data_IF_130560833446
#
_entry.id   IF_130560833446
#
_cell.length_a   1.000
_cell.length_b   1.000
_cell.length_c   1.000
_cell.angle_alpha   90.00
_cell.angle_beta   90.00
_cell.angle_gamma   90.00
#
_symmetry.space_group_name_H-M   'P 1'
#
loop_
_entity.id
_entity.type
_entity.pdbx_description
1 polymer ?
#
# COMPACT_ATOMS: atom_id res chain seq x y z
N UNK A 1 -5.34 -52.84 29.09
CA UNK A 1 -5.30 -51.82 28.70
C UNK A 1 -6.41 -50.56 29.21
N UNK A 2 -6.01 -49.55 29.92
CA UNK A 2 -7.04 -48.95 30.77
C UNK A 2 -7.83 -47.52 30.06
N UNK A 3 -8.79 -47.69 29.87
CA UNK A 3 -10.03 -46.38 29.45
C UNK A 3 -10.80 -46.36 30.37
N UNK A 4 -10.53 -44.78 31.10
CA UNK A 4 -11.28 -43.88 32.06
C UNK A 4 -10.92 -42.48 31.92
N UNK A 5 -12.11 -41.26 31.76
CA UNK A 5 -12.69 -41.57 32.60
C UNK A 5 -13.75 -39.83 32.45
N UNK A 6 -14.35 -39.94 31.48
CA UNK A 6 -14.97 -38.39 30.91
C UNK A 6 -16.75 -38.82 30.51
N UNK A 7 -17.24 -39.79 30.11
CA UNK A 7 -18.52 -40.27 29.56
C UNK A 7 -19.71 -40.69 30.91
N UNK A 8 -19.10 -40.56 32.21
CA UNK A 8 -20.50 -40.84 33.16
C UNK A 8 -20.62 -39.40 33.77
N UNK A 9 -21.37 -38.42 33.01
CA UNK A 9 -21.80 -37.41 33.65
C UNK A 9 -23.28 -36.78 32.99
N UNK A 10 -24.08 -37.41 32.05
CA UNK A 10 -24.69 -37.15 31.06
C UNK A 10 -25.92 -38.33 31.49
N UNK A 11 -26.12 -38.95 32.73
CA UNK A 11 -27.62 -39.82 32.73
C UNK A 11 -27.97 -39.70 34.25
N UNK A 12 -28.35 -39.04 34.79
CA UNK A 12 -29.57 -38.87 35.88
C UNK A 12 -29.95 -36.94 36.18
N UNK A 13 -31.41 -36.45 35.93
CA UNK A 13 -32.31 -37.33 36.03
C UNK A 13 -32.82 -37.31 35.39
N UNK A 14 -34.50 -37.65 35.30
CA UNK A 14 -35.35 -38.39 34.57
C UNK A 14 -36.75 -37.49 35.64
N UNK A 15 -37.49 -36.83 34.49
CA UNK A 15 -39.05 -36.66 34.48
C UNK A 15 -39.49 -36.29 36.26
N UNK A 16 -40.48 -35.47 36.13
CA UNK A 16 -41.98 -35.08 37.23
C UNK A 16 -42.85 -34.36 36.35
N UNK A 17 -43.59 -35.18 35.88
CA UNK A 17 -45.72 -34.40 35.51
C UNK A 17 -46.11 -33.38 35.04
N UNK A 18 -46.64 -33.40 34.31
CA UNK A 18 -47.47 -32.68 33.88
C UNK A 18 -48.91 -32.18 34.93
N UNK A 19 -49.60 -30.87 34.56
CA UNK A 19 -50.70 -30.63 34.70
C UNK A 19 -51.39 -29.40 35.41
N UNK A 20 -51.55 -28.44 34.18
CA UNK A 20 -53.07 -27.87 34.34
C UNK A 20 -53.85 -26.50 33.63
N UNK A 21 -54.87 -26.93 33.59
CA UNK A 21 -56.36 -26.74 32.19
C UNK A 21 -56.14 -25.09 32.72
N UNK A 22 -56.64 -24.14 31.39
CA UNK A 22 -57.24 -23.20 31.20
C UNK A 22 -58.74 -23.19 31.91
N UNK A 23 -58.90 -21.64 32.17
CA UNK A 23 -59.93 -21.14 31.66
C UNK A 23 -60.20 -19.88 31.05
N UNK A 24 -61.18 -19.48 30.54
CA UNK A 24 -61.64 -18.13 29.76
C UNK A 24 -62.37 -17.61 30.78
N UNK A 25 -62.51 -16.42 29.81
CA UNK A 25 -63.83 -15.25 30.45
C UNK A 25 -63.44 -14.73 31.41
N UNK A 26 -63.53 -13.07 31.60
CA UNK A 26 -64.24 -12.30 31.85
C UNK A 26 -64.04 -11.04 31.52
N UNK A 27 -64.49 -10.08 30.44
CA UNK A 27 -64.31 -8.66 30.25
C UNK A 27 -65.05 -7.79 31.91
N UNK A 28 -64.21 -6.73 32.96
CA UNK A 28 -64.82 -5.93 33.37
C UNK A 28 -64.10 -4.60 33.43
N UNK A 29 -64.90 -3.38 32.75
CA UNK A 29 -64.50 -2.18 33.23
C UNK A 29 -64.96 -1.26 34.74
N UNK A 30 -63.46 -0.95 34.99
CA UNK A 30 -64.05 0.18 35.43
C UNK A 30 -62.37 1.23 35.67
N UNK A 31 -62.10 2.51 35.44
CA UNK A 31 -61.46 3.70 35.78
C UNK A 31 -60.87 3.84 36.79
N UNK A 32 -59.72 3.89 37.85
CA UNK A 32 -59.23 5.42 37.50
C UNK A 32 -57.49 5.31 37.64
N UNK A 33 -56.90 6.52 37.58
CA UNK A 33 -56.04 7.90 38.21
C UNK A 33 -54.70 6.97 37.98
N UNK A 34 -53.95 7.62 36.95
CA UNK A 34 -52.29 7.63 36.53
C UNK A 34 -51.61 8.01 37.89
N UNK A 35 -50.55 7.47 38.19
CA UNK A 35 -48.94 8.13 38.50
C UNK A 35 -48.02 8.14 37.72
N UNK A 36 -47.59 9.39 37.25
CA UNK A 36 -46.14 9.47 37.06
C UNK A 36 -45.40 9.29 35.73
N UNK A 37 -45.77 9.50 34.13
CA UNK A 37 -44.42 9.58 33.73
C UNK A 37 -43.24 8.90 33.91
N UNK A 38 -43.04 7.46 33.17
CA UNK A 38 -41.44 7.34 33.43
C UNK A 38 -40.96 8.15 31.93
N UNK A 39 -40.03 9.05 32.24
CA UNK A 39 -38.92 9.56 31.23
C UNK A 39 -38.14 8.67 30.27
N UNK A 40 -38.74 7.85 29.33
CA UNK A 40 -37.89 7.17 28.14
C UNK A 40 -38.00 8.27 27.14
N UNK A 41 -36.51 8.50 26.82
CA UNK A 41 -35.92 8.89 25.87
C UNK A 41 -37.44 9.52 24.30
N UNK A 42 -38.16 9.85 24.51
CA UNK A 42 -39.06 10.52 23.25
C UNK A 42 -38.41 10.79 21.97
N UNK A 43 -38.85 9.25 21.39
CA UNK A 43 -38.34 9.73 19.70
C UNK A 43 -39.36 10.26 18.82
N UNK A 44 -38.76 11.19 18.34
CA UNK A 44 -39.37 12.07 17.57
C UNK A 44 -39.31 12.16 16.00
N UNK A 45 -39.98 12.48 15.32
CA UNK A 45 -40.35 12.87 13.81
C UNK A 45 -40.60 14.29 13.73
N UNK A 46 -40.17 15.11 13.03
CA UNK A 46 -40.05 16.77 12.35
C UNK A 46 -39.88 16.54 11.39
N UNK A 47 -41.25 17.21 10.53
CA UNK A 47 -40.76 17.89 9.61
C UNK A 47 -41.91 19.56 8.99
N UNK A 48 -40.25 20.14 9.03
CA UNK A 48 -40.63 21.59 8.79
C UNK A 48 -39.98 22.44 7.36
N UNK A 49 -41.04 22.70 6.91
CA UNK A 49 -40.64 23.51 5.81
C UNK A 49 -41.03 25.05 5.90
N UNK A 50 -39.64 25.82 5.50
CA UNK A 50 -39.57 27.62 5.58
C UNK A 50 -40.04 27.68 7.17
N UNK A 51 -39.80 27.49 8.14
CA UNK A 51 -40.11 27.74 9.32
C UNK A 51 -39.32 28.71 10.24
N UNK A 52 -39.66 29.61 10.56
CA UNK A 52 -38.64 30.06 11.31
C UNK A 52 -37.86 29.26 12.77
N UNK A 53 -36.40 29.20 12.61
CA UNK A 53 -35.86 28.53 13.91
C UNK A 53 -35.81 28.71 14.99
N UNK A 54 -36.34 29.84 15.33
CA UNK A 54 -36.76 30.13 16.92
C UNK A 54 -38.02 29.12 16.67
N UNK A 55 -39.06 29.31 16.11
CA UNK A 55 -40.46 28.37 16.13
C UNK A 55 -40.22 26.72 16.15
N UNK A 56 -39.16 26.42 15.50
CA UNK A 56 -38.42 24.70 15.97
C UNK A 56 -38.04 24.53 17.19
N UNK A 57 -37.06 25.32 17.46
CA UNK A 57 -36.24 25.36 19.11
C UNK A 57 -37.36 25.47 19.95
N UNK A 58 -38.48 26.52 19.86
CA UNK A 58 -39.31 26.42 20.78
C UNK A 58 -40.22 25.23 21.37
N UNK A 59 -40.51 24.61 19.70
CA UNK A 59 -41.10 23.25 19.54
C UNK A 59 -40.16 21.77 20.26
N UNK A 60 -38.82 22.35 19.84
CA UNK A 60 -37.90 21.46 20.52
C UNK A 60 -37.68 21.21 22.24
N UNK A 61 -37.35 22.74 22.41
CA UNK A 61 -37.65 22.92 24.25
C UNK A 61 -38.72 22.79 24.74
N UNK A 62 -40.07 22.78 24.70
CA UNK A 62 -41.21 22.05 24.68
C UNK A 62 -40.94 20.54 24.90
N UNK A 63 -40.54 19.74 23.67
CA UNK A 63 -40.66 18.29 24.21
C UNK A 63 -39.24 17.72 25.04
N UNK A 64 -38.49 18.58 24.89
CA UNK A 64 -37.31 18.51 25.80
C UNK A 64 -37.23 18.43 27.84
N UNK A 65 -38.37 19.82 27.61
CA UNK A 65 -38.40 20.19 29.19
C UNK A 65 -37.32 21.10 29.65
N UNK A 66 -36.85 21.29 28.08
CA UNK A 66 -35.49 22.40 28.69
C UNK A 66 -35.69 23.77 28.11
N UNK A 67 -35.02 24.97 28.39
CA UNK A 67 -35.11 26.03 28.08
C UNK A 67 -34.15 26.28 26.99
N UNK A 68 -34.14 26.86 25.91
CA UNK A 68 -33.71 26.96 24.81
C UNK A 68 -33.61 28.52 24.45
N UNK A 69 -31.92 29.71 24.47
CA UNK A 69 -31.78 30.55 24.46
C UNK A 69 -31.35 30.60 23.04
N UNK A 70 -31.61 30.81 21.97
CA UNK A 70 -30.98 31.55 20.47
C UNK A 70 -30.53 33.10 20.49
N UNK A 71 -29.49 32.70 20.24
CA UNK A 71 -28.53 34.24 20.22
C UNK A 71 -28.20 34.80 18.83
N UNK A 72 -28.73 34.33 17.25
CA UNK A 72 -28.43 34.60 16.13
C UNK A 72 -29.65 35.09 15.97
N UNK A 73 -29.51 36.19 14.80
CA UNK A 73 -30.44 36.62 13.59
C UNK A 73 -31.55 35.58 13.38
N UNK A 74 -33.12 35.25 12.99
CA UNK A 74 -33.86 34.54 12.40
C UNK A 74 -33.73 34.16 11.31
N UNK A 75 -33.32 32.64 11.07
CA UNK A 75 -32.98 32.14 9.81
C UNK A 75 -34.64 30.93 9.39
N UNK A 76 -34.92 30.79 7.88
CA UNK A 76 -35.50 30.04 7.78
C UNK A 76 -34.98 28.73 7.24
N UNK A 77 -35.72 27.74 7.93
CA UNK A 77 -35.53 26.05 7.88
C UNK A 77 -36.25 25.25 7.38
N UNK A 78 -35.71 24.50 6.67
CA UNK A 78 -35.85 23.32 5.69
C UNK A 78 -35.30 22.48 6.85
N UNK A 79 -36.30 21.00 7.69
CA UNK A 79 -35.95 20.14 8.34
C UNK A 79 -36.57 18.55 8.43
N UNK A 80 -36.47 17.67 7.94
CA UNK A 80 -36.94 16.25 7.74
C UNK A 80 -36.41 15.15 8.38
N UNK A 81 -36.61 14.94 9.36
CA UNK A 81 -35.92 13.87 10.41
C UNK A 81 -36.78 12.90 10.91
N UNK A 82 -36.56 11.37 11.50
CA UNK A 82 -37.81 10.48 11.62
C UNK A 82 -37.07 9.96 12.54
N UNK A 83 -37.80 9.52 13.63
CA UNK A 83 -37.22 8.32 14.46
C UNK A 83 -36.68 8.81 15.23
N UNK A 84 -35.56 9.75 15.20
CA UNK A 84 -34.37 10.79 16.07
C UNK A 84 -34.76 11.25 17.47
N UNK A 85 -34.04 10.92 18.60
CA UNK A 85 -34.05 11.52 19.76
C UNK A 85 -34.42 13.58 19.67
N UNK A 86 -35.22 13.83 20.39
CA UNK A 86 -35.20 15.49 20.19
C UNK A 86 -33.86 15.92 20.51
N UNK A 87 -32.59 15.23 21.32
CA UNK A 87 -31.41 15.86 21.48
C UNK A 87 -30.69 15.61 20.22
N UNK A 88 -30.72 14.54 19.42
CA UNK A 88 -30.43 14.29 17.84
C UNK A 88 -31.17 15.10 17.01
N UNK A 89 -32.03 15.75 17.38
CA UNK A 89 -32.79 16.73 15.96
C UNK A 89 -32.61 17.79 16.10
N UNK A 90 -32.52 18.15 17.87
CA UNK A 90 -31.94 20.12 17.61
C UNK A 90 -30.30 20.14 17.31
N UNK A 91 -29.55 18.76 17.56
CA UNK A 91 -28.16 18.42 16.91
C UNK A 91 -28.11 19.06 15.43
N UNK A 92 -28.65 17.98 14.78
CA UNK A 92 -29.28 17.98 13.23
C UNK A 92 -29.52 19.34 12.79
N UNK A 93 -30.84 19.84 13.65
CA UNK A 93 -31.14 21.34 13.23
C UNK A 93 -30.17 22.54 13.09
N UNK A 94 -29.53 22.25 14.11
CA UNK A 94 -28.52 23.49 14.60
C UNK A 94 -26.98 23.32 14.00
N UNK A 95 -26.67 21.94 13.42
CA UNK A 95 -25.56 21.57 12.34
C UNK A 95 -26.19 22.21 11.13
N UNK A 96 -27.67 22.51 10.23
CA UNK A 96 -28.24 21.99 9.05
C UNK A 96 -27.70 24.10 8.78
N UNK A 97 -27.56 24.96 10.12
CA UNK A 97 -27.32 25.79 10.01
C UNK A 97 -26.24 26.84 10.39
N UNK A 98 -25.40 25.78 10.50
CA UNK A 98 -23.37 26.18 10.86
C UNK A 98 -23.49 26.48 12.53
N UNK A 99 -24.49 26.09 13.44
CA UNK A 99 -24.63 26.81 14.91
C UNK A 99 -24.43 25.34 15.32
N UNK A 100 -23.93 25.95 17.33
CA UNK A 100 -23.74 24.87 17.97
C UNK A 100 -24.34 25.18 18.94
N UNK A 101 -24.40 24.28 20.41
CA UNK A 101 -24.91 24.56 21.70
C UNK A 101 -24.01 24.24 22.69
N UNK A 102 -24.27 25.11 23.75
CA UNK A 102 -24.32 24.47 25.43
C UNK A 102 -24.65 24.32 26.07
N UNK A 103 -25.17 23.80 26.94
CA UNK A 103 -25.82 23.04 27.92
C UNK A 103 -25.42 23.31 28.95
N UNK A 104 -26.03 24.16 29.93
CA UNK A 104 -26.27 24.78 31.36
C UNK A 104 -27.22 24.26 32.21
N UNK A 105 -27.22 23.59 32.90
CA UNK A 105 -28.39 22.71 33.21
C UNK A 105 -29.76 22.46 32.80
N UNK A 106 -30.45 23.69 33.35
CA UNK A 106 -31.78 23.66 32.03
C UNK A 106 -31.92 24.30 31.07
N UNK A 107 -31.13 25.07 30.85
CA UNK A 107 -30.48 25.73 29.69
C UNK A 107 -29.71 25.13 28.44
N UNK A 108 -30.47 25.75 27.20
CA UNK A 108 -29.32 25.46 26.60
C UNK A 108 -29.42 26.40 25.66
N UNK A 109 -28.01 26.93 25.38
CA UNK A 109 -27.41 28.37 24.57
C UNK A 109 -27.33 27.69 23.49
N UNK A 110 -28.03 28.03 21.90
CA UNK A 110 -27.93 27.85 20.71
C UNK A 110 -27.13 29.51 19.72
N UNK A 111 -26.20 28.98 18.97
CA UNK A 111 -25.38 30.01 18.30
C UNK A 111 -24.56 30.34 17.65
N UNK A 112 -23.88 30.73 16.54
CA UNK A 112 -22.81 30.22 16.24
C UNK A 112 -21.84 30.35 16.87
N UNK A 113 -20.11 29.48 16.31
CA UNK A 113 -19.27 29.06 17.63
C UNK A 113 -18.51 30.27 18.40
N UNK A 114 -18.91 31.32 17.21
CA UNK A 114 -17.94 33.16 17.60
C UNK A 114 -18.54 33.79 18.82
N UNK A 115 -20.25 33.68 18.63
CA UNK A 115 -20.74 34.09 19.66
C UNK A 115 -21.21 33.47 20.81
N UNK A 116 -21.00 31.79 20.66
CA UNK A 116 -20.71 31.19 22.15
C UNK A 116 -19.30 31.55 22.51
N UNK A 117 -18.28 31.37 22.04
CA UNK A 117 -16.87 31.68 22.60
C UNK A 117 -16.75 33.20 22.82
N UNK A 118 -17.30 34.08 22.39
CA UNK A 118 -17.27 35.26 23.25
C UNK A 118 -18.21 35.82 24.07
N UNK A 119 -19.55 35.20 24.16
CA UNK A 119 -20.98 35.59 24.98
C UNK A 119 -20.31 34.70 26.15
N UNK A 120 -20.72 33.68 26.07
CA UNK A 120 -20.38 32.55 27.20
C UNK A 120 -19.30 31.38 27.49
N UNK A 121 -18.11 32.07 27.23
CA UNK A 121 -16.96 31.36 27.42
C UNK A 121 -17.10 30.94 29.40
N UNK A 122 -17.70 31.26 30.19
CA UNK A 122 -17.98 31.19 31.49
C UNK A 122 -18.71 29.67 31.53
N UNK A 123 -19.05 29.58 30.45
CA UNK A 123 -20.57 28.69 29.77
C UNK A 123 -19.69 27.07 29.61
N UNK A 124 -18.66 27.23 28.91
CA UNK A 124 -17.87 26.35 28.46
C UNK A 124 -17.16 25.26 29.26
N UNK A 125 -17.38 24.13 29.10
CA UNK A 125 -17.19 22.95 29.94
C UNK A 125 -15.79 22.98 29.77
N UNK A 126 -15.53 22.75 31.66
CA UNK A 126 -13.64 22.36 31.91
C UNK A 126 -14.18 21.33 32.34
N UNK A 127 -13.67 20.08 31.79
CA UNK A 127 -13.46 18.49 31.46
C UNK A 127 -11.73 18.03 31.84
N UNK A 128 -11.74 17.32 33.07
CA UNK A 128 -10.50 16.91 33.50
C UNK A 128 -10.20 15.55 33.03
N UNK A 129 -9.58 15.02 32.28
CA UNK A 129 -8.65 13.74 32.04
C UNK A 129 -7.78 13.05 32.68
N UNK A 130 -8.01 12.67 32.59
CA UNK A 130 -7.17 11.80 33.53
C UNK A 130 -6.63 10.47 32.50
N UNK A 131 -5.06 10.53 32.62
CA UNK A 131 -4.22 9.59 31.89
C UNK A 131 -3.26 8.64 32.81
N UNK A 132 -3.67 7.01 31.93
CA UNK A 132 -2.40 6.04 32.85
C UNK A 132 -1.73 6.17 32.45
N UNK A 133 -1.45 6.22 31.00
CA UNK A 133 0.04 5.44 30.00
C UNK A 133 0.98 6.73 29.69
N UNK A 134 0.28 7.48 28.23
CA UNK A 134 0.70 8.82 28.01
C UNK A 134 0.77 9.57 29.05
N UNK A 135 1.78 10.86 28.89
CA UNK A 135 1.49 12.77 29.67
C UNK A 135 0.58 13.34 28.93
N UNK A 136 0.83 14.26 29.16
CA UNK A 136 -0.38 15.20 29.60
C UNK A 136 -0.13 16.66 28.15
N UNK A 137 1.06 16.66 28.36
CA UNK A 137 2.34 17.14 27.29
C UNK A 137 2.10 16.55 25.94
N UNK A 138 2.29 15.01 25.48
CA UNK A 138 1.71 14.57 24.35
C UNK A 138 0.65 14.13 24.20
N UNK A 139 -0.33 14.24 24.88
CA UNK A 139 -2.09 14.52 24.18
C UNK A 139 -2.26 16.34 23.69
N UNK A 140 -1.84 17.16 24.81
CA UNK A 140 -1.73 18.64 24.58
C UNK A 140 -1.27 18.87 22.82
N UNK A 141 -0.37 18.10 22.85
CA UNK A 141 0.57 18.61 20.96
C UNK A 141 -0.73 17.79 20.10
N UNK A 142 -1.05 16.58 20.77
CA UNK A 142 -2.05 15.66 19.62
C UNK A 142 -2.99 16.71 19.03
N UNK A 143 -3.40 17.11 20.57
CA UNK A 143 -4.88 18.73 20.06
C UNK A 143 -4.51 19.67 19.34
N UNK A 144 -3.33 19.70 19.72
CA UNK A 144 -2.90 21.10 18.32
C UNK A 144 -2.92 20.36 16.78
N UNK A 145 -2.38 19.47 16.99
CA UNK A 145 -1.88 18.58 15.59
C UNK A 145 -3.24 18.86 15.01
N UNK A 146 -4.45 18.46 15.89
CA UNK A 146 -5.93 18.09 15.06
C UNK A 146 -6.35 18.67 15.17
N UNK A 147 -5.96 20.45 15.36
CA UNK A 147 -6.60 21.65 15.37
C UNK A 147 -7.80 21.60 16.42
N UNK A 148 -8.10 20.73 17.26
CA UNK A 148 -8.99 20.90 18.17
C UNK A 148 -9.57 22.23 18.88
N UNK A 149 -10.10 23.10 18.31
CA UNK A 149 -10.66 24.25 19.23
C UNK A 149 -10.64 24.09 21.00
N UNK A 150 -9.88 24.25 21.56
CA UNK A 150 -10.10 23.94 23.21
C UNK A 150 -8.80 24.73 23.58
N UNK A 151 -9.01 25.30 24.98
CA UNK A 151 -7.82 25.47 25.87
C UNK A 151 -7.64 24.88 26.84
N UNK A 152 -6.47 24.19 27.15
CA UNK A 152 -5.64 23.80 27.79
C UNK A 152 -4.70 24.09 28.79
N UNK A 153 -4.59 22.89 29.56
CA UNK A 153 -3.83 23.73 31.39
C UNK A 153 -3.22 22.10 31.45
N UNK A 154 -2.27 22.30 31.30
CA UNK A 154 -1.15 20.85 31.98
C UNK A 154 -0.49 21.60 33.35
N UNK A 155 -0.23 20.51 34.30
CA UNK A 155 0.71 20.93 35.50
C UNK A 155 1.99 19.78 34.88
N UNK A 156 2.97 20.48 35.37
CA UNK A 156 4.22 19.93 35.30
C UNK A 156 4.58 19.28 36.66
N UNK A 157 3.73 19.13 37.73
CA UNK A 157 3.59 18.45 39.07
C UNK A 157 3.24 17.26 39.15
N UNK A 158 1.61 17.14 37.95
CA UNK A 158 1.05 16.30 37.20
C UNK A 158 0.79 15.86 35.92
N UNK A 159 1.88 15.45 35.47
CA UNK A 159 1.78 14.84 33.96
C UNK A 159 0.74 13.67 33.63
N UNK A 160 0.38 13.35 34.39
CA UNK A 160 -1.17 12.34 33.62
C UNK A 160 -2.74 13.38 34.04
N UNK A 161 -2.45 14.27 34.16
CA UNK A 161 -4.10 15.17 34.06
C UNK A 161 -3.62 15.94 33.16
N UNK A 162 -4.39 16.37 32.69
CA UNK A 162 -4.92 17.53 31.64
C UNK A 162 -6.29 18.06 31.93
N UNK A 163 -6.61 19.28 32.17
CA UNK A 163 -7.89 20.11 32.10
C UNK A 163 -8.03 20.99 30.26
N UNK A 164 -9.20 20.53 29.85
CA UNK A 164 -9.75 20.84 28.83
C UNK A 164 -11.05 21.64 28.75
N UNK A 165 -11.05 22.85 28.47
CA UNK A 165 -12.22 24.02 27.77
C UNK A 165 -12.40 24.11 26.67
N UNK A 166 -13.74 23.22 26.39
CA UNK A 166 -13.85 23.10 25.08
C UNK A 166 -15.86 23.42 25.09
N UNK A 167 -16.16 23.59 23.75
CA UNK A 167 -17.62 23.18 23.27
C UNK A 167 -18.11 21.37 23.50
N UNK A 168 -19.34 21.23 24.02
CA UNK A 168 -19.39 19.80 24.50
C UNK A 168 -18.94 18.93 22.86
N UNK A 169 -18.73 18.82 21.79
CA UNK A 169 -18.40 17.97 20.99
C UNK A 169 -16.98 18.54 20.64
N UNK A 170 -16.36 19.12 21.10
CA UNK A 170 -14.82 19.67 21.02
C UNK A 170 -14.37 18.64 22.32
N UNK A 171 -14.84 18.54 23.66
CA UNK A 171 -14.51 18.08 24.63
C UNK A 171 -14.84 16.61 24.22
N UNK A 172 -15.67 15.51 23.52
CA UNK A 172 -16.05 14.40 22.75
C UNK A 172 -14.86 14.15 21.99
N UNK A 173 -14.34 14.72 21.22
CA UNK A 173 -13.37 14.81 20.63
C UNK A 173 -12.17 14.87 21.06
N UNK A 174 -11.69 15.32 22.09
CA UNK A 174 -10.65 15.15 22.95
C UNK A 174 -10.76 13.62 23.78
N UNK A 175 -12.36 13.35 24.20
CA UNK A 175 -12.18 12.15 25.16
C UNK A 175 -11.84 10.57 24.08
N UNK A 176 -12.18 11.09 22.60
CA UNK A 176 -12.21 9.91 22.09
C UNK A 176 -10.27 9.73 21.48
N UNK A 177 -9.99 10.93 21.51
CA UNK A 177 -8.18 10.85 21.63
C UNK A 177 -7.81 10.54 22.39
N UNK A 178 -8.06 10.49 23.52
CA UNK A 178 -7.59 10.04 24.86
C UNK A 178 -7.87 8.22 24.79
N UNK A 179 -8.76 8.09 24.44
CA UNK A 179 -9.31 6.70 24.18
C UNK A 179 -8.62 5.90 22.96
N UNK A 180 -8.15 6.41 22.29
CA UNK A 180 -7.20 6.32 21.07
C UNK A 180 -5.39 6.01 21.82
N UNK A 181 -5.04 7.25 22.44
CA UNK A 181 -3.73 7.43 22.71
C UNK A 181 -3.33 6.72 23.93
N UNK A 182 -4.17 6.54 24.95
CA UNK A 182 -3.86 6.23 26.11
C UNK A 182 -3.53 4.75 26.30
N UNK A 183 -2.67 4.19 26.00
CA UNK A 183 -2.66 2.65 25.94
C UNK A 183 -1.13 2.44 26.37
N UNK A 184 -0.79 1.40 26.87
CA UNK A 184 0.39 0.79 27.68
C UNK A 184 0.91 0.58 26.57
N UNK A 185 1.28 0.55 25.28
CA UNK A 185 1.86 0.05 24.11
C UNK A 185 2.01 2.00 23.29
N UNK A 186 1.80 2.91 24.11
CA UNK A 186 2.31 4.01 23.74
C UNK A 186 2.34 5.03 25.21
N UNK A 187 2.71 4.22 25.73
CA UNK A 187 3.74 4.99 27.21
C UNK A 187 4.82 5.63 27.13
N UNK A 188 5.53 4.87 26.09
CA UNK A 188 7.09 5.44 25.52
C UNK A 188 6.90 6.05 24.43
N UNK A 189 6.27 7.94 24.41
CA UNK A 189 6.45 8.52 23.02
C UNK A 189 7.47 8.51 23.24
N UNK A 190 7.87 8.01 21.68
CA UNK A 190 8.99 7.72 20.61
C UNK A 190 8.44 9.22 19.49
N UNK A 191 9.57 10.06 19.06
CA UNK A 191 9.52 11.43 18.06
C UNK A 191 9.32 10.28 17.06
N UNK A 192 9.04 9.54 16.69
CA UNK A 192 9.07 8.72 15.35
C UNK A 192 7.47 8.83 15.23
N UNK A 193 6.28 8.61 16.51
CA UNK A 193 5.35 8.23 16.47
C UNK A 193 4.15 9.71 16.87
N UNK A 194 3.83 9.92 15.33
CA UNK A 194 2.71 10.82 15.50
C UNK A 194 1.75 10.85 14.59
N UNK A 195 0.43 11.67 14.79
CA UNK A 195 -0.49 11.90 14.02
C UNK A 195 -0.11 12.39 12.72
N UNK A 196 0.03 11.66 11.54
CA UNK A 196 -0.11 11.73 9.90
C UNK A 196 -1.47 12.15 9.74
N UNK A 197 -1.70 12.85 8.75
CA UNK A 197 -2.87 13.70 7.70
C UNK A 197 -2.82 12.55 6.92
N UNK A 198 -3.93 11.99 6.50
CA UNK A 198 -3.93 11.15 5.02
C UNK A 198 -5.86 11.75 4.28
N UNK A 199 -5.50 12.81 3.89
CA UNK A 199 -6.41 13.68 2.85
C UNK A 199 -6.56 13.10 1.89
N UNK A 200 -8.24 12.54 1.93
CA UNK A 200 -9.01 11.68 0.49
C UNK A 200 -9.85 12.84 -0.30
N UNK A 201 -9.80 12.59 -1.20
CA UNK A 201 -10.82 13.73 -2.41
C UNK A 201 -11.81 12.71 -3.03
N UNK A 202 -12.23 11.50 -3.14
CA UNK A 202 -12.97 10.60 -3.31
C UNK A 202 -13.91 9.89 -2.57
N UNK A 203 -13.20 9.25 -1.78
CA UNK A 203 -13.76 8.47 -0.59
C UNK A 203 -13.62 8.96 0.85
N UNK A 204 -14.91 8.55 1.35
CA UNK A 204 -14.46 9.08 3.04
C UNK A 204 -13.84 8.88 4.02
N UNK A 205 -13.18 9.31 4.89
CA UNK A 205 -12.66 8.52 5.58
C UNK A 205 -12.53 7.66 6.52
N UNK A 206 -14.36 7.54 6.78
CA UNK A 206 -14.34 6.00 7.72
C UNK A 206 -14.56 4.92 6.55
N UNK A 207 -14.17 5.07 4.91
CA UNK A 207 -14.28 4.09 4.09
C UNK A 207 -12.81 3.46 4.20
N UNK A 208 -12.11 4.12 3.80
CA UNK A 208 -10.77 3.88 4.48
C UNK A 208 -10.03 3.35 5.79
N UNK A 209 -10.45 3.69 6.48
CA UNK A 209 -10.83 3.27 8.22
C UNK A 209 -10.90 1.76 7.97
N UNK A 210 -12.19 1.75 7.69
CA UNK A 210 -12.94 0.30 7.58
C UNK A 210 -11.64 -0.81 6.81
N UNK A 211 -11.68 -0.17 5.44
CA UNK A 211 -10.68 -0.93 4.69
C UNK A 211 -8.84 -1.31 5.61
N UNK A 212 -8.67 -0.41 6.08
CA UNK A 212 -7.64 -0.63 7.04
C UNK A 212 -7.43 -1.56 7.87
N UNK A 213 -8.44 -1.57 8.10
CA UNK A 213 -9.19 -2.10 9.71
C UNK A 213 -9.08 -4.17 9.31
N UNK A 214 -9.98 -4.10 7.84
CA UNK A 214 -10.58 -5.19 6.90
C UNK A 214 -8.59 -5.60 6.63
N UNK A 215 -8.42 -5.21 6.13
CA UNK A 215 -6.67 -5.30 5.64
C UNK A 215 -5.54 -5.99 6.59
N UNK A 216 -6.30 -5.85 8.13
CA UNK A 216 -5.75 -5.95 9.50
C UNK A 216 -4.77 -5.25 10.00
N UNK A 217 -4.45 -3.43 9.59
CA UNK A 217 -3.87 -2.76 9.99
C UNK A 217 -4.73 -1.95 10.77
N UNK A 218 -4.12 -1.27 11.83
CA UNK A 218 -4.45 -0.17 12.74
C UNK A 218 -5.18 0.84 11.82
N UNK A 219 -6.55 0.91 12.53
CA UNK A 219 -7.05 2.28 11.53
C UNK A 219 -6.86 3.64 11.81
N UNK A 220 -7.13 4.76 11.71
CA UNK A 220 -6.86 6.38 12.49
C UNK A 220 -8.40 6.99 13.14
N UNK A 221 -7.84 7.78 13.14
CA UNK A 221 -8.97 8.86 14.05
C UNK A 221 -9.53 9.72 12.79
N UNK A 222 -10.92 10.04 13.02
CA UNK A 222 -11.59 10.82 12.09
C UNK A 222 -12.26 11.89 12.64
N UNK A 223 -11.79 12.59 11.95
CA UNK A 223 -13.01 14.28 12.85
C UNK A 223 -13.97 14.51 12.20
N UNK A 224 -15.51 14.97 12.70
CA UNK A 224 -16.79 15.16 12.24
C UNK A 224 -16.76 16.22 11.18
N UNK A 225 -15.71 17.11 11.83
CA UNK A 225 -16.00 18.51 10.98
C UNK A 225 -14.73 18.69 9.87
N UNK A 226 -13.95 17.63 9.48
CA UNK A 226 -12.80 17.37 8.22
C UNK A 226 -13.02 15.28 7.77
N UNK A 227 -14.34 15.13 7.60
CA UNK A 227 -14.86 13.68 7.41
C UNK A 227 -13.89 13.06 5.68
N UNK A 228 -12.87 13.90 5.29
CA UNK A 228 -11.81 13.52 4.64
C UNK A 228 -10.52 13.08 4.48
N UNK A 229 -10.26 13.22 5.64
CA UNK A 229 -9.15 13.02 6.89
C UNK A 229 -9.17 12.03 7.78
N UNK A 230 -8.31 11.25 7.44
CA UNK A 230 -8.06 10.04 8.45
C UNK A 230 -6.73 10.11 9.14
N UNK A 231 -6.77 10.38 9.99
CA UNK A 231 -5.61 10.41 11.05
C UNK A 231 -5.07 9.72 11.19
N UNK A 232 -3.75 8.73 10.89
CA UNK A 232 -2.94 8.11 11.31
C UNK A 232 -1.95 7.78 12.32
N UNK A 233 -2.28 7.79 13.55
CA UNK A 233 -1.21 7.35 14.69
C UNK A 233 -0.07 6.52 14.30
N UNK A 234 0.98 6.79 14.04
CA UNK A 234 1.96 5.48 14.17
C UNK A 234 3.39 6.19 13.30
N UNK A 235 4.14 5.33 12.50
CA UNK A 235 5.43 5.58 11.89
C UNK A 235 5.37 6.41 10.64
N UNK A 236 6.38 7.35 10.28
CA UNK A 236 5.95 7.37 8.70
C UNK A 236 6.15 5.95 8.02
N UNK A 237 6.36 4.71 8.17
CA UNK A 237 5.88 3.36 7.60
C UNK A 237 4.50 3.04 7.85
N UNK A 238 3.88 3.40 8.56
CA UNK A 238 2.19 3.35 9.16
C UNK A 238 1.51 4.20 8.33
N UNK A 239 2.25 5.39 7.75
CA UNK A 239 1.65 6.82 6.99
C UNK A 239 1.47 6.48 5.74
N UNK A 240 2.80 5.79 5.14
CA UNK A 240 3.32 5.51 3.92
C UNK A 240 2.20 4.52 3.34
N UNK A 241 2.27 3.45 4.13
CA UNK A 241 0.73 2.36 3.91
C UNK A 241 -0.20 2.60 3.91
N UNK A 242 -0.61 3.42 4.98
CA UNK A 242 -2.08 4.12 4.77
C UNK A 242 -2.08 4.61 3.24
N UNK A 243 -1.17 5.69 2.97
CA UNK A 243 -1.16 6.28 1.86
C UNK A 243 -0.91 6.01 0.24
N UNK A 244 -0.79 4.42 0.62
CA UNK A 244 0.02 3.14 -0.61
C UNK A 244 -1.57 2.88 -0.90
N UNK A 245 -2.34 2.41 -0.12
CA UNK A 245 -3.93 1.84 -0.12
C UNK A 245 -4.57 3.14 -0.77
N UNK A 246 -4.73 4.37 -0.13
CA UNK A 246 -5.44 5.84 -0.61
C UNK A 246 -5.00 5.90 -1.74
N UNK A 247 -3.89 5.55 -2.59
CA UNK A 247 -3.61 5.77 -3.69
C UNK A 247 -4.40 5.07 -4.78
N UNK A 248 -5.00 3.45 -4.56
CA UNK A 248 -5.38 2.80 -5.36
C UNK A 248 -6.70 2.96 -5.03
N UNK A 249 -7.29 3.40 -3.75
CA UNK A 249 -8.71 3.41 -3.61
C UNK A 249 -9.21 5.05 -3.50
N UNK A 250 -8.82 5.81 -3.59
CA UNK A 250 -9.25 7.28 -3.59
C UNK A 250 -9.26 7.69 -5.02
N UNK A 251 -10.37 7.03 -5.77
CA UNK A 251 -10.56 6.92 -7.23
C UNK A 251 -12.51 7.59 -7.08
N UNK A 252 -12.23 8.33 -8.26
CA UNK A 252 -14.39 8.61 -8.73
C UNK A 252 -14.71 7.17 -8.55
N UNK A 253 -14.76 6.41 -9.10
CA UNK A 253 -15.20 4.90 -9.50
C UNK A 253 -15.60 4.62 -8.17
N UNK A 254 -14.83 4.86 -6.68
CA UNK A 254 -15.07 3.97 -5.55
C UNK A 254 -16.84 5.44 -4.61
N UNK A 255 -16.41 6.21 -4.95
CA UNK A 255 -17.91 7.41 -4.68
C UNK A 255 -19.24 6.99 -4.67
N UNK A 256 -19.28 6.41 -5.98
CA UNK A 256 -20.66 6.09 -6.52
C UNK A 256 -21.27 5.21 -5.54
N UNK A 257 -20.36 3.95 -4.83
CA UNK A 257 -21.15 2.58 -4.47
C UNK A 257 -21.79 2.60 -3.32
N UNK A 258 -22.91 2.51 -3.08
CA UNK A 258 -23.42 2.17 -1.48
C UNK A 258 -23.11 0.59 -1.33
N UNK A 259 -22.41 -0.43 -2.18
CA UNK A 259 -22.49 -1.58 -2.63
C UNK A 259 -20.46 -1.82 -2.50
N UNK A 260 -19.94 -0.84 -2.22
CA UNK A 260 -18.48 -1.15 -1.97
C UNK A 260 -18.41 -2.67 -1.09
N UNK A 261 -17.83 -3.67 -2.40
CA UNK A 261 -17.25 -4.84 -1.28
C UNK A 261 -15.78 -4.96 -1.70
N UNK A 262 -15.06 -4.72 -0.51
CA UNK A 262 -13.35 -5.36 -0.13
C UNK A 262 -14.20 -7.27 -0.22
N UNK A 263 -12.73 -7.66 -1.02
CA UNK A 263 -12.55 -9.04 -0.65
C UNK A 263 -11.09 -9.37 -0.91
N UNK A 264 -10.51 -9.90 0.18
CA UNK A 264 -9.14 -10.36 0.22
C UNK A 264 -8.78 -11.40 -0.56
N UNK A 265 -7.96 -11.77 -1.21
CA UNK A 265 -8.00 -13.27 -1.93
C UNK A 265 -6.29 -13.56 -1.63
N UNK A 266 -6.12 -14.57 -1.02
CA UNK A 266 -4.88 -14.91 -1.12
C UNK A 266 -4.46 -16.09 -2.43
N UNK A 267 -3.05 -15.20 -2.82
CA UNK A 267 -2.55 -16.45 -3.83
C UNK A 267 -1.67 -17.21 -3.85
N UNK A 268 -1.56 -18.50 -4.13
CA UNK A 268 -0.40 -19.86 -4.11
C UNK A 268 0.48 -19.54 -4.63
N UNK A 269 0.59 -19.40 -6.20
CA UNK A 269 1.38 -19.53 -7.52
C UNK A 269 1.74 -18.11 -8.13
N UNK A 270 0.87 -17.67 -8.13
CA UNK A 270 0.96 -15.89 -8.64
C UNK A 270 0.76 -15.10 -8.25
N UNK A 271 1.16 -14.04 -8.86
CA UNK A 271 2.06 -12.85 -8.07
C UNK A 271 0.86 -11.66 -7.94
N UNK A 272 0.62 -10.91 -6.95
CA UNK A 272 -0.03 -9.55 -7.16
C UNK A 272 -0.29 -9.14 -8.13
N UNK A 273 0.91 -8.72 -8.90
CA UNK A 273 0.80 -7.74 -10.20
C UNK A 273 0.15 -9.05 -11.31
N UNK A 274 0.85 -9.73 -11.70
CA UNK A 274 0.13 -11.02 -12.55
C UNK A 274 -1.10 -11.22 -12.35
N UNK A 275 -1.85 -11.37 -10.82
CA UNK A 275 -3.19 -11.13 -10.83
C UNK A 275 -3.94 -10.12 -11.34
N UNK A 276 -3.15 -9.01 -11.19
CA UNK A 276 -4.01 -7.36 -11.85
C UNK A 276 -4.19 -7.87 -13.59
N UNK A 277 -2.66 -8.20 -14.01
CA UNK A 277 -2.53 -8.16 -15.76
C UNK A 277 -3.84 -9.13 -15.83
N UNK A 278 -4.24 -10.17 -15.05
CA UNK A 278 -5.12 -11.23 -15.60
C UNK A 278 -6.21 -10.74 -15.68
N UNK A 279 -6.84 -9.90 -14.46
CA UNK A 279 -7.77 -9.19 -14.65
C UNK A 279 -7.87 -8.31 -15.60
N UNK A 280 -7.43 -7.03 -15.54
CA UNK A 280 -7.48 -5.88 -16.75
C UNK A 280 -6.96 -6.70 -17.96
N UNK A 281 -6.40 -7.60 -18.41
CA UNK A 281 -6.65 -8.39 -19.97
C UNK A 281 -7.93 -9.14 -19.88
N UNK A 282 -8.56 -9.62 -18.92
CA UNK A 282 -9.90 -10.24 -19.01
C UNK A 282 -11.03 -8.79 -18.91
N UNK A 283 -11.05 -7.46 -18.78
CA UNK A 283 -11.58 -6.93 -19.10
C UNK A 283 -12.49 -6.24 -17.62
N UNK A 284 -12.08 -7.00 -16.65
CA UNK A 284 -12.66 -7.40 -15.70
C UNK A 284 -13.45 -5.99 -14.73
N UNK A 285 -14.73 -5.52 -14.94
CA UNK A 285 -14.65 -4.15 -14.07
C UNK A 285 -14.77 -3.93 -12.56
N UNK A 286 -13.45 -4.18 -12.02
CA UNK A 286 -12.77 -4.28 -10.76
C UNK A 286 -11.86 -3.48 -10.35
N UNK A 287 -11.67 -3.06 -9.06
CA UNK A 287 -10.02 -2.63 -8.60
C UNK A 287 -9.41 -3.12 -7.99
N UNK A 288 -7.94 -3.74 -8.70
CA UNK A 288 -6.91 -4.33 -7.96
C UNK A 288 -6.18 -3.97 -6.92
N UNK A 289 -6.60 -3.87 -5.80
CA UNK A 289 -5.33 -3.63 -4.65
C UNK A 289 -4.49 -4.35 -4.28
N UNK A 290 -3.41 -4.03 -4.62
CA UNK A 290 -2.03 -4.99 -4.42
C UNK A 290 -0.57 -4.30 -3.38
N UNK A 291 -0.21 -4.78 -2.47
CA UNK A 291 0.54 -4.12 -1.87
C UNK A 291 2.09 -4.55 -1.76
N UNK A 292 3.14 -4.01 -2.19
CA UNK A 292 4.31 -3.91 -2.56
C UNK A 292 5.04 -5.26 -1.32
N UNK A 293 4.62 -4.75 -0.22
CA UNK A 293 5.37 -5.96 0.81
C UNK A 293 4.44 -7.37 0.61
N UNK A 294 3.64 -7.86 0.15
CA UNK A 294 2.49 -8.41 0.37
C UNK A 294 2.59 -8.95 -1.44
N UNK A 295 3.32 -9.71 -1.72
CA UNK A 295 3.26 -10.34 -3.74
C UNK A 295 2.40 -11.40 -4.00
N UNK A 296 1.72 -12.12 -3.20
CA UNK A 296 0.83 -13.07 -2.69
C UNK A 296 -0.46 -12.55 -2.30
N UNK A 297 -1.01 -11.62 -2.19
CA UNK A 297 -2.14 -11.17 -1.92
C UNK A 297 -2.83 -10.03 -2.56
N UNK A 298 -4.20 -9.87 -3.09
CA UNK A 298 -4.53 -9.35 -3.91
C UNK A 298 -5.87 -8.53 -2.82
N UNK A 299 -6.06 -7.49 -2.66
CA UNK A 299 -7.68 -7.40 -2.42
C UNK A 299 -8.16 -6.72 -3.74
N UNK A 300 -9.98 -7.00 -3.52
CA UNK A 300 -10.38 -6.89 -5.14
C UNK A 300 -11.62 -5.76 -4.00
N UNK A 301 -12.21 -4.68 -5.02
CA UNK A 301 -12.83 -3.63 -4.80
C UNK A 301 -13.71 -3.43 -5.80
N UNK A 302 -15.05 -3.55 -5.67
CA UNK A 302 -16.54 -3.45 -6.92
C UNK A 302 -17.29 -3.93 -6.42
N UNK A 303 -18.28 -4.38 -7.50
CA UNK A 303 -19.39 -4.86 -6.91
C UNK A 303 -19.48 -6.18 -6.69
N UNK A 304 -20.64 -6.65 -6.14
CA UNK A 304 -20.31 -8.11 -5.67
C UNK A 304 -19.97 -9.26 -6.79
N UNK A 305 -20.58 -9.03 -8.05
CA UNK A 305 -20.69 -9.50 -9.49
C UNK A 305 -19.76 -9.91 -9.87
N UNK A 306 -18.62 -8.62 -9.59
CA UNK A 306 -17.39 -8.65 -10.54
C UNK A 306 -16.31 -8.98 -9.50
N UNK A 307 -16.32 -8.96 -8.19
CA UNK A 307 -15.55 -9.26 -6.88
C UNK A 307 -15.71 -10.99 -7.08
N UNK A 308 -17.19 -11.02 -7.37
CA UNK A 308 -17.11 -12.75 -7.35
C UNK A 308 -16.37 -13.23 -8.76
N UNK A 309 -16.40 -12.47 -9.57
CA UNK A 309 -16.43 -13.15 -11.30
C UNK A 309 -14.92 -12.99 -11.15
N UNK A 310 -13.75 -12.17 -10.43
CA UNK A 310 -12.86 -11.87 -10.61
C UNK A 310 -12.47 -13.27 -9.32
N UNK A 311 -12.61 -13.07 -8.46
CA UNK A 311 -12.42 -14.36 -7.62
C UNK A 311 -12.60 -15.89 -8.21
N UNK A 312 -13.45 -16.48 -9.21
CA UNK A 312 -13.85 -17.14 -9.36
C UNK A 312 -12.38 -17.68 -10.68
N UNK A 313 -11.76 -16.50 -11.08
CA UNK A 313 -11.39 -16.29 -12.63
C UNK A 313 -9.57 -16.39 -11.63
N UNK A 314 -9.19 -15.84 -10.48
CA UNK A 314 -7.95 -16.29 -10.15
C UNK A 314 -7.99 -17.40 -9.40
N UNK A 315 -9.22 -18.44 -8.98
CA UNK A 315 -9.11 -19.72 -8.49
C UNK A 315 -8.60 -20.73 -9.57
N UNK A 316 -8.77 -20.30 -11.22
CA UNK A 316 -8.54 -21.03 -12.30
C UNK A 316 -7.04 -20.95 -12.87
N UNK A 317 -6.62 -19.44 -12.54
CA UNK A 317 -5.84 -19.04 -13.27
C UNK A 317 -4.43 -19.34 -11.94
N UNK A 318 -5.10 -19.26 -10.58
CA UNK A 318 -3.58 -19.58 -10.08
C UNK A 318 -3.66 -21.04 -9.57
N UNK A 319 -3.16 -21.33 -10.42
CA UNK A 319 -2.28 -23.01 -10.65
C UNK A 319 -0.58 -23.19 -10.48
N UNK A 320 0.06 -24.44 -10.04
CA UNK A 320 1.76 -24.30 -10.21
C UNK A 320 2.00 -24.22 -11.80
N UNK A 321 1.14 -24.24 -12.79
CA UNK A 321 1.54 -24.19 -13.89
C UNK A 321 2.03 -22.67 -14.25
N UNK A 322 1.35 -21.48 -13.90
CA UNK A 322 1.42 -20.14 -13.86
C UNK A 322 1.96 -20.12 -12.89
N UNK A 323 2.73 -20.71 -12.11
CA UNK A 323 4.25 -19.83 -11.50
C UNK A 323 5.06 -19.75 -12.15
N UNK A 324 5.19 -17.92 -12.30
CA UNK A 324 6.21 -17.64 -12.75
C UNK A 324 8.07 -18.09 -11.77
N UNK A 325 8.28 -19.00 -12.95
CA UNK A 325 9.51 -19.48 -12.44
C UNK A 325 10.50 -18.99 -13.70
N UNK A 326 11.07 -17.56 -12.94
CA UNK A 326 12.16 -16.98 -13.84
C UNK A 326 13.53 -17.98 -13.91
N UNK A 327 13.54 -18.73 -14.76
CA UNK A 327 15.11 -19.57 -14.97
C UNK A 327 16.27 -18.94 -15.34
N UNK A 328 16.92 -19.12 -14.79
CA UNK A 328 18.47 -18.38 -14.74
C UNK A 328 19.48 -19.60 -15.29
N UNK A 329 20.03 -19.70 -16.51
CA UNK A 329 20.62 -21.05 -17.14
C UNK A 329 22.24 -20.18 -17.49
N UNK A 330 23.31 -20.89 -17.75
CA UNK A 330 23.97 -20.57 -18.26
C UNK A 330 24.41 -21.57 -19.21
N UNK A 331 24.68 -21.06 -20.27
CA UNK A 331 24.91 -21.16 -21.78
C UNK A 331 26.10 -21.10 -22.61
N UNK A 332 26.54 -22.41 -22.94
CA UNK A 332 28.18 -22.58 -23.44
C UNK A 332 28.31 -22.52 -24.87
N UNK A 333 28.71 -21.65 -25.17
CA UNK A 333 28.80 -20.75 -26.66
C UNK A 333 30.15 -22.45 -27.37
N UNK A 334 30.40 -22.34 -28.58
CA UNK A 334 30.96 -23.27 -29.79
C UNK A 334 31.57 -22.39 -30.52
N UNK A 335 31.32 -21.67 -31.05
CA UNK A 335 32.04 -20.97 -32.78
C UNK A 335 32.25 -19.82 -31.98
N UNK A 336 31.46 -18.53 -31.19
CA UNK A 336 31.55 -17.41 -30.86
C UNK A 336 31.79 -17.30 -29.50
N UNK A 337 32.70 -15.73 -29.32
CA UNK A 337 32.85 -15.42 -28.15
C UNK A 337 30.92 -14.45 -26.92
N UNK A 338 31.43 -14.66 -25.91
CA UNK A 338 30.49 -13.83 -25.28
C UNK A 338 30.14 -12.57 -25.43
N UNK A 339 31.63 -11.82 -25.59
CA UNK A 339 31.42 -10.58 -26.29
C UNK A 339 30.98 -10.58 -27.87
N UNK A 340 30.82 -11.54 -28.76
CA UNK A 340 30.10 -11.37 -29.93
C UNK A 340 28.38 -11.84 -29.59
N UNK A 341 28.14 -12.73 -29.04
CA UNK A 341 27.01 -13.66 -28.80
C UNK A 341 25.91 -12.38 -28.26
N UNK A 342 26.47 -11.11 -27.05
CA UNK A 342 25.95 -10.20 -26.54
C UNK A 342 25.66 -9.10 -27.39
N UNK A 343 26.97 -8.66 -28.68
CA UNK A 343 26.15 -7.78 -29.55
C UNK A 343 25.25 -8.60 -30.24
N UNK A 344 25.05 -9.71 -31.32
CA UNK A 344 23.77 -10.09 -31.68
C UNK A 344 22.46 -10.26 -30.76
N UNK A 345 22.43 -10.61 -30.07
CA UNK A 345 21.69 -10.89 -29.08
C UNK A 345 21.00 -9.50 -28.54
N UNK A 346 21.68 -8.20 -28.84
CA UNK A 346 20.95 -6.93 -28.67
C UNK A 346 19.74 -6.49 -29.25
N UNK A 347 19.28 -7.08 -30.22
CA UNK A 347 18.00 -7.27 -30.85
C UNK A 347 16.39 -7.68 -30.29
N UNK A 348 17.11 -8.91 -29.16
CA UNK A 348 16.26 -9.93 -28.73
C UNK A 348 16.65 -9.19 -27.04
N UNK A 349 17.13 -8.67 -26.82
CA UNK A 349 17.49 -8.07 -25.09
C UNK A 349 16.46 -7.09 -24.76
N UNK A 350 15.70 -7.70 -23.43
CA UNK A 350 14.27 -6.84 -23.27
C UNK A 350 13.00 -7.64 -23.90
N UNK A 351 13.05 -8.40 -24.61
CA UNK A 351 11.68 -8.94 -25.54
C UNK A 351 11.03 -9.84 -24.38
N UNK A 352 10.23 -9.73 -23.97
CA UNK A 352 9.19 -10.57 -22.94
C UNK A 352 10.05 -11.08 -22.02
N UNK A 353 10.38 -10.35 -20.76
CA UNK A 353 11.60 -10.60 -19.94
C UNK A 353 12.88 -11.12 -20.04
N UNK A 354 13.26 -11.60 -20.93
CA UNK A 354 14.71 -12.11 -21.18
C UNK A 354 15.49 -10.83 -21.72
N UNK A 355 17.13 -11.46 -20.44
CA UNK A 355 18.22 -10.91 -20.28
C UNK A 355 19.29 -11.55 -20.70
N UNK A 356 20.18 -11.26 -20.89
CA UNK A 356 21.45 -11.90 -20.86
C UNK A 356 22.31 -11.08 -20.09
N UNK A 357 23.94 -11.44 -19.26
CA UNK A 357 24.63 -11.05 -18.90
C UNK A 357 25.74 -12.25 -19.41
N UNK A 358 27.07 -11.71 -19.40
CA UNK A 358 28.17 -12.04 -19.05
C UNK A 358 28.96 -12.33 -17.80
N UNK A 359 30.03 -13.04 -18.07
CA UNK A 359 31.05 -13.11 -17.41
C UNK A 359 32.51 -12.30 -17.22
N UNK A 360 33.65 -11.60 -16.74
CA UNK A 360 34.47 -10.77 -16.47
C UNK A 360 35.07 -11.40 -17.89
N UNK A 361 35.54 -10.42 -18.58
CA UNK A 361 36.69 -10.76 -20.15
C UNK A 361 35.64 -11.68 -21.39
N UNK A 362 34.40 -10.84 -21.31
CA UNK A 362 33.71 -11.14 -22.32
C UNK A 362 33.94 -11.83 -23.99
N UNK A 363 35.38 -11.06 -23.83
CA UNK A 363 36.00 -10.99 -25.04
C UNK A 363 36.53 -12.73 -25.27
N UNK A 364 36.86 -13.10 -23.92
CA UNK A 364 37.61 -14.48 -24.31
C UNK A 364 36.72 -15.05 -23.55
N UNK A 365 35.46 -15.32 -23.33
CA UNK A 365 34.80 -16.20 -22.57
C UNK A 365 33.90 -16.34 -23.49
N UNK A 366 33.44 -18.08 -23.32
CA UNK A 366 32.79 -18.37 -24.75
C UNK A 366 31.64 -19.03 -24.04
N UNK A 367 30.88 -18.24 -22.97
CA UNK A 367 29.69 -18.97 -21.70
C UNK A 367 28.89 -17.17 -21.58
N UNK A 368 27.63 -17.24 -21.95
CA UNK A 368 26.49 -16.62 -21.51
C UNK A 368 25.47 -17.10 -20.38
N UNK A 369 25.27 -16.08 -19.39
CA UNK A 369 24.13 -16.15 -18.83
C UNK A 369 22.93 -15.53 -18.86
N UNK A 370 21.72 -16.42 -19.11
CA UNK A 370 20.32 -16.04 -19.34
C UNK A 370 19.10 -16.06 -18.43
N UNK A 371 18.79 -15.18 -18.38
CA UNK A 371 17.49 -14.89 -17.72
C UNK A 371 16.68 -14.84 -18.21
N UNK A 372 15.35 -15.90 -18.44
CA UNK A 372 14.29 -15.93 -19.33
C UNK A 372 12.93 -16.66 -18.48
N UNK A 373 11.76 -16.28 -18.69
CA UNK A 373 10.60 -17.07 -18.17
C UNK A 373 10.73 -18.68 -18.79
N UNK A 374 10.34 -18.92 -17.84
CA UNK A 374 10.49 -21.10 -17.67
C UNK A 374 10.28 -21.73 -19.35
N UNK A 375 8.78 -21.27 -19.87
CA UNK A 375 7.60 -21.20 -20.96
C UNK A 375 8.55 -20.48 -22.43
N UNK A 376 9.65 -19.38 -22.13
CA UNK A 376 10.53 -19.10 -23.00
C UNK A 376 11.48 -19.44 -22.99
N UNK A 377 12.34 -20.81 -22.53
CA UNK A 377 13.43 -20.91 -22.19
C UNK A 377 13.99 -22.05 -23.28
N UNK A 378 13.32 -22.74 -24.21
CA UNK A 378 13.09 -23.69 -25.49
C UNK A 378 13.61 -22.48 -26.43
N UNK A 379 12.88 -21.52 -26.41
CA UNK A 379 13.04 -20.54 -27.61
C UNK A 379 14.32 -19.44 -27.84
N UNK A 380 14.68 -19.37 -26.57
CA UNK A 380 15.95 -18.44 -26.11
C UNK A 380 17.26 -19.40 -26.58
N UNK A 381 17.15 -20.65 -26.18
CA UNK A 381 18.16 -21.85 -26.57
C UNK A 381 18.11 -22.12 -27.89
N UNK A 382 17.20 -22.18 -28.95
CA UNK A 382 17.63 -22.55 -30.31
C UNK A 382 17.95 -20.71 -31.01
N UNK A 383 17.10 -19.56 -30.49
CA UNK A 383 18.00 -19.15 -31.29
C UNK A 383 19.78 -18.48 -30.59
N UNK A 384 20.03 -19.03 -29.56
CA UNK A 384 21.39 -18.92 -29.21
C UNK A 384 22.21 -20.30 -30.12
N UNK A 385 21.73 -20.85 -30.52
CA UNK A 385 22.26 -21.83 -31.59
C UNK A 385 22.38 -22.03 -32.28
N UNK A 386 21.32 -20.69 -33.27
CA UNK A 386 21.27 -19.93 -34.27
C UNK A 386 22.22 -19.30 -34.63
N UNK A 387 22.72 -18.63 -33.95
CA UNK A 387 23.47 -17.70 -33.78
C UNK A 387 24.98 -17.89 -33.65
N UNK A 388 25.07 -19.02 -32.99
CA UNK A 388 26.12 -19.27 -32.83
C UNK A 388 26.67 -20.17 -34.01
N UNK A 389 27.10 -19.48 -34.59
CA UNK A 389 27.60 -20.18 -35.82
C UNK A 389 29.11 -19.53 -36.35
N UNK A 390 30.18 -20.82 -37.20
CA UNK A 390 31.01 -20.13 -37.53
C UNK A 390 31.21 -19.49 -38.50
N UNK A 391 31.67 -18.14 -38.41
CA UNK A 391 31.73 -17.58 -39.82
C UNK A 391 33.12 -18.01 -40.71
N UNK A 392 32.97 -17.73 -42.25
CA UNK A 392 33.99 -18.01 -43.05
C UNK A 392 35.16 -17.22 -42.50
N UNK A 393 36.08 -18.00 -43.12
CA UNK A 393 37.49 -17.81 -42.80
C UNK A 393 37.88 -16.60 -43.73
N UNK A 394 38.95 -15.26 -43.29
CA UNK A 394 39.18 -13.77 -44.13
C UNK A 394 40.89 -14.22 -43.09
N UNK A 395 41.80 -13.45 -44.21
CA UNK A 395 43.21 -12.93 -43.74
C UNK A 395 42.95 -11.87 -43.74
N UNK A 396 43.72 -11.59 -41.91
CA UNK A 396 43.77 -9.70 -41.86
C UNK A 396 45.14 -9.59 -41.13
N UNK A 397 45.80 -8.37 -41.30
CA UNK A 397 46.73 -7.90 -40.32
C UNK A 397 46.69 -7.96 -38.78
N UNK A 398 47.32 -8.43 -38.38
CA UNK A 398 46.35 -8.80 -36.94
C UNK A 398 47.50 -8.12 -35.71
N UNK A 399 49.20 -7.74 -36.12
CA UNK A 399 50.60 -7.54 -35.53
C UNK A 399 51.09 -6.84 -36.55
N UNK A 400 52.58 -6.10 -36.55
CA UNK A 400 52.87 -5.42 -37.09
C UNK A 400 54.46 -5.16 -36.12
N UNK A 401 55.64 -5.32 -36.94
CA UNK A 401 56.75 -4.79 -36.33
C UNK A 401 57.58 -3.62 -37.09
N UNK A 402 58.10 -2.58 -36.57
CA UNK A 402 58.43 -1.50 -37.72
C UNK A 402 60.47 -1.41 -37.20
N UNK A 403 60.96 -2.82 -36.48
CA UNK A 403 62.08 -2.87 -36.20
C UNK A 403 62.87 -3.92 -37.25
N UNK A 404 63.87 -3.63 -37.23
CA UNK A 404 65.17 -4.39 -37.97
C UNK A 404 64.72 -6.24 -37.72
N UNK A 405 65.14 -6.47 -36.82
CA UNK A 405 64.58 -7.69 -36.28
C UNK A 405 63.14 -8.52 -36.75
N UNK A 406 62.14 -7.69 -37.34
CA UNK A 406 60.91 -7.71 -37.16
C UNK A 406 60.71 -9.02 -37.07
N UNK A 407 60.85 -9.32 -38.09
CA UNK A 407 59.89 -11.12 -37.77
C UNK A 407 60.99 -11.99 -36.86
N UNK A 408 61.57 -11.89 -36.25
CA UNK A 408 62.07 -12.60 -34.97
C UNK A 408 60.93 -11.89 -34.03
N UNK A 409 60.76 -11.02 -33.90
CA UNK A 409 60.05 -10.11 -32.83
C UNK A 409 58.67 -10.72 -32.69
N UNK A 410 58.01 -10.62 -33.80
CA UNK A 410 56.65 -10.95 -34.53
C UNK A 410 56.52 -12.38 -34.17
N UNK A 411 57.24 -13.34 -34.52
CA UNK A 411 57.91 -14.93 -34.51
C UNK A 411 57.45 -15.15 -32.93
N UNK A 412 58.20 -14.46 -31.73
CA UNK A 412 57.70 -14.61 -30.56
C UNK A 412 56.98 -14.30 -30.19
N UNK A 413 55.60 -13.22 -30.30
CA UNK A 413 55.01 -12.88 -30.08
C UNK A 413 53.62 -13.62 -30.56
N UNK A 414 54.03 -14.20 -31.88
CA UNK A 414 52.97 -15.38 -32.47
C UNK A 414 53.22 -16.53 -31.45
N UNK A 415 54.20 -17.33 -31.17
CA UNK A 415 54.55 -18.23 -30.23
C UNK A 415 53.45 -18.15 -28.98
N UNK A 416 53.80 -16.86 -28.20
CA UNK A 416 52.84 -16.17 -27.36
C UNK A 416 51.81 -16.50 -27.19
N UNK A 417 50.70 -16.02 -28.72
CA UNK A 417 49.79 -15.58 -29.16
C UNK A 417 49.26 -16.87 -29.23
N UNK A 418 50.11 -17.73 -29.89
CA UNK A 418 49.83 -19.45 -29.35
C UNK A 418 49.45 -20.16 -28.54
N UNK A 419 50.32 -20.12 -27.12
CA UNK A 419 50.27 -20.53 -26.29
C UNK A 419 48.67 -19.89 -25.36
N UNK A 420 48.31 -18.77 -25.42
CA UNK A 420 47.65 -17.95 -25.10
C UNK A 420 46.18 -18.26 -25.27
N UNK A 421 45.93 -18.60 -26.93
CA UNK A 421 44.89 -18.77 -27.40
C UNK A 421 44.83 -20.09 -27.46
N UNK A 422 45.44 -21.02 -27.26
CA UNK A 422 45.83 -22.37 -28.13
C UNK A 422 45.34 -22.19 -29.91
N UNK A 423 45.86 -21.09 -30.61
CA UNK A 423 45.34 -21.61 -31.94
C UNK A 423 46.67 -22.05 -32.69
N UNK A 424 46.32 -22.89 -33.91
CA UNK A 424 47.90 -23.62 -34.06
C UNK A 424 48.57 -22.65 -35.32
N UNK A 425 49.66 -23.12 -35.29
CA UNK A 425 51.05 -21.77 -35.73
C UNK A 425 50.32 -21.68 -37.09
N UNK A 426 50.52 -22.45 -38.09
CA UNK A 426 50.03 -22.39 -39.21
C UNK A 426 48.74 -21.54 -39.87
N UNK A 427 48.15 -20.95 -38.63
CA UNK A 427 47.13 -20.15 -39.26
C UNK A 427 47.42 -18.72 -39.39
N UNK A 428 49.12 -18.67 -38.56
CA UNK A 428 49.77 -17.22 -38.82
C UNK A 428 50.57 -17.15 -39.78
N UNK A 429 51.20 -15.91 -40.97
CA UNK A 429 51.84 -15.65 -41.37
C UNK A 429 52.33 -14.53 -41.17
N UNK A 430 54.11 -14.10 -41.02
CA UNK A 430 55.09 -13.08 -41.42
C UNK A 430 55.32 -12.86 -42.43
N UNK A 431 54.87 -11.40 -42.69
CA UNK A 431 55.49 -11.15 -44.42
C UNK A 431 57.15 -10.56 -44.28
N UNK A 432 57.57 -10.49 -45.22
CA UNK A 432 58.77 -9.90 -45.64
C UNK A 432 58.64 -8.42 -45.14
N UNK A 433 59.81 -7.98 -45.17
CA UNK A 433 59.87 -6.18 -45.13
C UNK A 433 58.83 -5.61 -46.31
N UNK A 434 57.93 -4.92 -45.94
CA UNK A 434 56.99 -4.29 -46.93
C UNK A 434 57.11 -2.89 -46.77
N UNK A 435 57.84 -1.96 -46.04
CA UNK A 435 58.16 -0.82 -45.66
C UNK A 435 58.09 -0.19 -47.81
N UNK A 436 57.82 1.38 -47.65
CA UNK A 436 57.71 1.88 -49.02
C UNK A 436 58.64 2.76 -49.05
N UNK A 437 60.12 2.55 -48.47
CA UNK A 437 61.03 3.60 -48.07
C UNK A 437 61.98 2.17 -47.58
N UNK A 438 63.35 2.69 -47.40
CA UNK A 438 64.56 2.41 -46.04
C UNK A 438 64.36 1.70 -45.14
N UNK A 439 63.60 2.21 -44.51
CA UNK A 439 62.73 1.70 -42.90
C UNK A 439 62.44 0.40 -42.84
N UNK A 440 61.97 -0.22 -42.05
CA UNK A 440 61.60 -2.02 -41.74
C UNK A 440 59.92 -1.71 -41.20
N UNK A 441 59.30 -2.66 -41.92
CA UNK A 441 57.82 -2.81 -41.59
C UNK A 441 57.31 -4.30 -41.99
N UNK A 442 57.02 -4.85 -40.95
CA UNK A 442 56.64 -6.23 -41.13
C UNK A 442 55.26 -6.35 -40.54
N UNK A 443 54.59 -7.49 -40.99
CA UNK A 443 53.30 -7.71 -40.79
C UNK A 443 52.56 -9.30 -40.41
N UNK A 444 52.52 -9.32 -39.78
CA UNK A 444 51.69 -10.76 -39.22
C UNK A 444 50.25 -10.64 -39.85
N UNK A 445 50.06 -11.69 -40.21
CA UNK A 445 48.58 -11.68 -40.59
C UNK A 445 48.03 -12.92 -40.51
N UNK A 446 46.32 -13.03 -40.04
CA UNK A 446 45.77 -14.14 -39.67
C UNK A 446 44.67 -14.69 -40.37
N UNK A 447 44.63 -15.77 -40.70
CA UNK A 447 43.94 -16.73 -41.63
C UNK A 447 42.63 -17.69 -40.57
N UNK A 448 42.20 -16.25 -40.35
CA UNK A 448 40.43 -17.25 -39.24
C UNK A 448 39.47 -16.08 -39.78
N UNK A 449 38.30 -17.11 -38.77
CA UNK A 449 36.67 -16.21 -38.67
C UNK A 449 36.88 -14.94 -38.27
N UNK A 450 36.18 -13.77 -38.56
CA UNK A 450 35.83 -12.48 -37.73
C UNK A 450 36.43 -12.39 -36.34
N UNK A 451 35.67 -13.38 -35.78
CA UNK A 451 35.14 -13.40 -34.32
C UNK A 451 37.01 -13.40 -33.65
N UNK A 452 37.35 -15.28 -34.11
CA UNK A 452 38.66 -15.25 -33.65
C UNK A 452 40.20 -14.32 -34.00
N UNK A 453 39.92 -13.70 -35.17
CA UNK A 453 40.66 -12.33 -35.49
C UNK A 453 40.09 -11.27 -34.67
N UNK A 454 38.90 -11.40 -34.33
CA UNK A 454 38.82 -10.03 -33.04
C UNK A 454 40.02 -10.45 -31.50
N UNK A 455 39.19 -11.46 -31.33
CA UNK A 455 39.75 -12.64 -30.37
C UNK A 455 41.41 -12.31 -30.05
N UNK A 456 42.01 -12.35 -31.30
CA UNK A 456 43.78 -11.73 -31.23
C UNK A 456 44.14 -10.85 -31.01
N UNK A 457 43.09 -9.69 -31.87
CA UNK A 457 43.30 -8.58 -31.57
C UNK A 457 43.57 -8.32 -29.96
N UNK A 458 42.11 -8.51 -29.12
CA UNK A 458 42.10 -8.42 -28.35
C UNK A 458 43.29 -8.90 -26.86
N UNK A 459 43.98 -10.10 -27.51
CA UNK A 459 45.06 -10.78 -26.78
C UNK A 459 46.14 -9.66 -26.85
N UNK A 460 46.32 -9.37 -28.03
CA UNK A 460 47.53 -8.54 -28.34
C UNK A 460 47.37 -7.03 -27.33
N UNK A 461 46.01 -6.67 -27.71
CA UNK A 461 46.37 -5.66 -26.64
C UNK A 461 46.49 -5.46 -25.24
N UNK A 462 45.84 -6.96 -24.77
CA UNK A 462 46.69 -7.98 -23.02
C UNK A 462 48.14 -7.81 -23.04
N UNK A 463 48.14 -8.38 -24.10
CA UNK A 463 50.19 -8.37 -24.28
C UNK A 463 50.01 -7.18 -23.78
N UNK A 464 50.57 -6.24 -24.87
CA UNK A 464 50.86 -5.12 -24.67
C UNK A 464 50.73 -4.41 -23.47
N UNK A 465 49.34 -4.53 -22.82
CA UNK A 465 49.38 -3.18 -21.65
C UNK A 465 48.32 -5.05 -20.36
N UNK A 466 49.28 -5.16 -20.07
CA UNK A 466 48.70 -6.68 -18.89
C UNK A 466 48.09 -5.92 -17.93
N UNK A 467 48.06 -4.97 -17.40
CA UNK A 467 47.53 -4.29 -16.45
C UNK A 467 46.42 -3.70 -16.33
N UNK A 468 46.00 -3.76 -17.31
CA UNK A 468 44.44 -2.65 -18.05
C UNK A 468 43.54 -3.39 -17.63
N UNK A 469 42.63 -4.03 -16.59
CA UNK A 469 41.48 -4.83 -16.20
C UNK A 469 40.60 -4.35 -17.34
N UNK A 470 40.53 -5.01 -18.22
CA UNK A 470 39.59 -4.81 -19.64
C UNK A 470 38.38 -3.52 -19.47
N UNK A 471 38.47 -2.90 -18.75
CA UNK A 471 37.75 -1.75 -17.96
C UNK A 471 37.95 -0.40 -18.61
N UNK A 472 38.13 -0.17 -19.60
CA UNK A 472 38.28 0.75 -20.58
C UNK A 472 37.52 0.63 -22.02
N UNK A 473 36.26 0.18 -22.29
CA UNK A 473 35.72 0.79 -22.79
C UNK A 473 34.14 0.63 -23.33
#
# INVERSE_FOLDING_TARGET
MKINKYLIWLMLVITILSQFNLPVFAVNETVVLSPLSQKGDSVISLNVRNADIRDVLSALAVNMGSNIVYTEEPVKVDSSVQSVTCEEALDYLLKSVGMEYIKDNNTIIAGTRESLEKNYLDKIALTKFNLKYIRADVLSSQIDALSIPVKKVTLDTNDKVIWVQGLPGDLSKVAQLVAMLDKAENAYWSEEYKLSPVTLTHISADLLNNVLNDMGFYGGLIIDSNPMTLWIYGTEEDAALANEIKTQLDIPQNTLSNNFVLKRKDLQYLTSEKAKDVIQELNIDINVVSLSRRMQTVWLSGTQEAVNLALSVLNQVDIKDNLEQDHMAVYNLRNITAKEAMARLRSIENEKNVKFYTFSFPQFVKSVMVFCPQDYRLHVLAQLEEIDVASEEIKVPVDYSNHSSGTTKLKNRRDLICEITGLPEDKFTISKNVARDDNHYYIMYLEASPDVVQYVKDVIKMIDNPLTDGANE
#
